data_IF_189408563199
#
_entry.id   IF_189408563199
#
_cell.length_a   1.000
_cell.length_b   1.000
_cell.length_c   1.000
_cell.angle_alpha   90.00
_cell.angle_beta   90.00
_cell.angle_gamma   90.00
#
_symmetry.space_group_name_H-M   'P 1'
#
loop_
_entity.id
_entity.type
_entity.pdbx_description
1 polymer ?
#
# COMPACT_ATOMS: atom_id res chain seq x y z
N UNK A 1 30.54 -9.31 39.27
CA UNK A 1 29.34 -8.84 38.91
C UNK A 1 29.14 -9.08 37.14
N UNK A 2 28.42 -9.60 36.98
CA UNK A 2 27.61 -9.48 35.76
C UNK A 2 26.97 -8.58 35.20
N UNK A 3 27.96 -7.38 34.07
CA UNK A 3 27.23 -6.48 34.05
C UNK A 3 25.61 -6.63 33.34
N UNK A 4 24.65 -6.19 33.71
CA UNK A 4 23.09 -6.49 33.24
C UNK A 4 22.92 -6.16 31.91
N UNK A 5 22.64 -6.93 30.88
CA UNK A 5 23.05 -6.66 29.47
C UNK A 5 22.11 -5.41 29.40
N UNK A 6 22.03 -4.35 29.28
CA UNK A 6 21.14 -3.16 28.69
C UNK A 6 20.48 -3.27 27.29
N UNK A 7 19.63 -3.73 27.62
CA UNK A 7 18.98 -4.01 26.26
C UNK A 7 18.50 -2.78 25.66
N UNK A 8 19.05 -2.39 24.56
CA UNK A 8 19.43 -1.35 23.79
C UNK A 8 18.14 -1.03 22.86
N UNK A 9 17.29 0.03 22.77
CA UNK A 9 15.70 -0.07 21.82
C UNK A 9 16.06 1.27 21.16
N UNK A 10 15.00 1.23 20.16
CA UNK A 10 14.78 1.96 19.29
C UNK A 10 14.39 3.82 19.67
N UNK A 11 13.46 3.72 21.58
CA UNK A 11 13.87 4.53 22.38
C UNK A 11 15.03 5.16 22.76
N UNK A 12 15.97 4.50 22.88
CA UNK A 12 17.26 5.05 23.35
C UNK A 12 18.43 5.59 22.28
N UNK A 13 17.96 5.37 20.67
CA UNK A 13 18.87 5.92 19.99
C UNK A 13 18.43 7.59 19.73
N UNK A 14 20.18 7.82 19.86
CA UNK A 14 20.29 9.34 19.76
C UNK A 14 20.98 9.51 17.70
N UNK A 15 19.94 10.11 17.47
CA UNK A 15 20.29 10.67 16.11
C UNK A 15 20.52 11.70 15.40
N UNK A 16 21.30 12.15 14.80
CA UNK A 16 21.61 13.64 14.59
C UNK A 16 22.45 14.13 13.26
N UNK A 17 22.28 15.19 12.48
CA UNK A 17 23.25 15.60 11.51
C UNK A 17 24.61 16.57 11.88
N UNK A 18 25.48 16.23 11.78
CA UNK A 18 26.79 17.06 11.78
C UNK A 18 27.87 16.74 10.49
N UNK A 19 28.83 18.15 10.34
CA UNK A 19 29.78 18.39 9.67
C UNK A 19 31.05 17.98 10.52
N UNK A 20 30.82 18.27 11.91
CA UNK A 20 32.56 18.08 12.80
C UNK A 20 32.47 16.97 12.84
N UNK A 21 34.27 16.46 12.16
CA UNK A 21 34.64 15.09 12.48
C UNK A 21 34.59 14.97 13.95
N UNK A 22 35.00 15.22 14.82
CA UNK A 22 34.89 15.03 16.52
C UNK A 22 33.70 14.10 17.10
N UNK A 23 32.36 14.95 16.37
CA UNK A 23 31.32 14.71 16.71
C UNK A 23 30.77 13.15 15.99
N UNK A 24 31.16 12.62 15.10
CA UNK A 24 30.60 11.82 14.30
C UNK A 24 32.02 10.21 14.70
N UNK A 25 32.94 10.12 15.07
CA UNK A 25 33.97 9.52 15.15
C UNK A 25 33.37 8.63 16.52
N UNK A 26 33.15 7.14 16.39
CA UNK A 26 32.85 6.72 17.80
C UNK A 26 30.95 6.50 17.24
N UNK A 27 30.59 6.71 16.14
CA UNK A 27 29.11 6.60 15.79
C UNK A 27 28.52 5.73 14.72
N UNK A 28 27.41 5.34 14.17
CA UNK A 28 27.44 4.41 12.86
C UNK A 28 27.04 5.53 11.95
N UNK A 29 27.14 5.48 10.55
CA UNK A 29 25.97 6.10 9.57
C UNK A 29 24.21 5.73 9.85
N UNK A 30 23.72 6.63 10.27
CA UNK A 30 22.34 6.48 9.85
C UNK A 30 21.22 6.29 8.75
N UNK A 31 21.62 6.68 7.76
CA UNK A 31 21.70 6.57 6.45
C UNK A 31 22.74 6.64 5.51
N UNK A 32 22.65 6.32 4.06
CA UNK A 32 23.72 6.41 3.35
C UNK A 32 23.83 7.37 2.76
N UNK A 33 25.53 8.08 2.30
CA UNK A 33 25.73 9.06 2.29
C UNK A 33 26.13 9.11 0.93
N UNK A 34 25.53 9.69 0.28
CA UNK A 34 25.08 10.06 -1.35
C UNK A 34 25.57 11.56 -2.02
N UNK A 35 26.71 11.11 -2.97
CA UNK A 35 27.50 12.55 -3.70
C UNK A 35 25.95 12.46 -4.91
N UNK A 36 25.32 13.91 -4.95
CA UNK A 36 24.40 14.27 -5.95
C UNK A 36 24.99 15.11 -6.76
N UNK A 37 24.89 14.94 -8.03
CA UNK A 37 25.28 15.97 -9.17
C UNK A 37 24.53 15.44 -10.24
N UNK A 38 23.73 17.46 -11.00
CA UNK A 38 23.40 17.16 -12.08
C UNK A 38 24.84 17.66 -13.21
N UNK A 39 23.72 16.82 -14.35
CA UNK A 39 24.96 16.38 -15.75
C UNK A 39 23.42 17.05 -17.01
N UNK A 40 23.87 18.47 -17.40
CA UNK A 40 23.48 18.34 -18.60
C UNK A 40 23.76 17.55 -19.90
N UNK A 41 22.87 17.03 -21.08
CA UNK A 41 22.87 16.22 -22.17
C UNK A 41 22.15 17.11 -22.85
N UNK A 42 23.11 17.25 -24.23
CA UNK A 42 22.43 18.27 -25.57
C UNK A 42 22.22 17.28 -26.20
N UNK A 43 21.28 17.18 -26.55
CA UNK A 43 20.28 16.13 -27.71
C UNK A 43 20.90 17.21 -29.30
N UNK A 44 21.95 15.91 -29.73
CA UNK A 44 22.67 16.81 -30.94
C UNK A 44 21.95 17.23 -32.04
N UNK A 45 20.72 16.68 -32.34
CA UNK A 45 19.38 16.88 -33.67
C UNK A 45 18.92 18.25 -33.03
N UNK A 46 18.38 18.53 -31.67
CA UNK A 46 17.51 19.15 -31.63
C UNK A 46 18.21 20.30 -30.72
N UNK A 47 18.95 20.13 -30.04
CA UNK A 47 19.57 21.20 -28.92
C UNK A 47 18.81 21.67 -27.87
N UNK A 48 18.51 20.57 -27.45
CA UNK A 48 17.31 20.09 -26.28
C UNK A 48 18.67 19.91 -25.16
N UNK A 49 18.61 20.48 -24.17
CA UNK A 49 19.74 20.13 -23.27
C UNK A 49 18.62 19.34 -22.38
N UNK A 50 18.82 18.37 -21.82
CA UNK A 50 18.05 17.48 -21.16
C UNK A 50 19.13 17.58 -19.47
N UNK A 51 18.72 17.81 -18.41
CA UNK A 51 19.73 17.13 -17.02
C UNK A 51 19.42 16.61 -16.14
N UNK A 52 19.89 16.01 -16.33
CA UNK A 52 19.97 14.36 -15.40
C UNK A 52 20.66 14.51 -14.31
N UNK A 53 20.19 14.51 -12.38
CA UNK A 53 20.58 14.04 -11.61
C UNK A 53 21.44 13.10 -11.33
N UNK A 54 22.21 12.74 -11.34
CA UNK A 54 23.44 11.62 -11.22
C UNK A 54 23.69 11.49 -9.42
N UNK A 55 23.65 10.21 -8.82
CA UNK A 55 24.15 9.89 -7.69
C UNK A 55 24.90 8.40 -7.39
N UNK A 56 26.11 8.88 -6.70
CA UNK A 56 27.24 7.84 -6.76
C UNK A 56 27.24 7.86 -4.81
N UNK A 57 27.45 6.68 -4.31
CA UNK A 57 27.15 5.90 -2.99
C UNK A 57 28.32 6.43 -2.18
N UNK A 58 28.66 7.07 -1.48
CA UNK A 58 30.25 7.12 -0.73
C UNK A 58 30.52 6.33 0.60
N UNK A 59 29.16 6.41 1.09
CA UNK A 59 29.20 5.35 2.59
C UNK A 59 28.01 4.70 2.31
N UNK A 60 28.28 3.51 2.95
CA UNK A 60 26.83 2.31 3.27
C UNK A 60 26.46 2.69 4.69
N UNK A 61 25.10 2.79 4.59
CA UNK A 61 24.19 2.57 5.84
C UNK A 61 24.96 1.94 7.19
N UNK A 62 24.89 2.27 8.22
CA UNK A 62 25.56 1.50 9.67
C UNK A 62 26.98 1.58 9.54
N UNK A 63 27.63 1.77 8.45
CA UNK A 63 29.27 1.94 8.74
C UNK A 63 29.52 2.73 9.92
N UNK A 64 30.60 1.98 10.70
CA UNK A 64 31.17 2.55 11.83
C UNK A 64 31.76 3.52 11.35
N UNK A 65 32.08 4.64 12.18
CA UNK A 65 32.75 6.06 11.42
C UNK A 65 34.19 5.75 12.91
N UNK A 66 34.96 5.22 12.70
CA UNK A 66 36.47 5.44 13.14
C UNK A 66 37.28 6.65 12.65
N UNK A 67 38.72 6.86 13.06
CA UNK A 67 39.28 7.96 12.35
C UNK A 67 39.48 7.93 11.24
N UNK A 68 39.81 7.40 10.76
CA UNK A 68 40.14 7.11 8.77
C UNK A 68 38.79 7.87 8.10
N UNK A 69 37.69 6.89 8.39
CA UNK A 69 36.06 7.40 7.55
C UNK A 69 35.93 7.99 8.12
N UNK A 70 36.38 9.03 9.49
CA UNK A 70 35.78 10.82 9.71
C UNK A 70 36.69 11.42 8.45
N UNK A 71 37.61 11.31 8.45
CA UNK A 71 38.61 11.85 7.31
C UNK A 71 38.29 11.99 6.17
N UNK A 72 37.66 10.64 6.09
CA UNK A 72 37.42 10.92 4.51
C UNK A 72 36.15 11.35 4.33
N UNK A 73 35.11 11.64 5.23
CA UNK A 73 34.03 12.21 5.27
C UNK A 73 33.66 13.94 5.21
N UNK A 74 35.29 13.74 6.07
CA UNK A 74 35.37 15.37 6.13
C UNK A 74 35.94 15.89 4.73
N UNK A 75 36.79 15.10 4.10
CA UNK A 75 37.53 15.94 3.02
C UNK A 75 36.17 15.73 1.76
N UNK A 76 35.24 14.79 1.66
CA UNK A 76 34.04 14.98 0.96
C UNK A 76 33.14 16.14 1.31
N UNK A 77 33.30 16.46 2.39
CA UNK A 77 32.24 17.67 3.08
C UNK A 77 33.04 19.18 2.23
N UNK A 78 34.52 18.87 2.23
CA UNK A 78 34.94 20.26 1.84
C UNK A 78 35.47 20.03 0.50
N UNK A 79 35.41 19.43 -0.22
CA UNK A 79 34.79 19.34 -1.28
C UNK A 79 33.74 19.88 -2.21
N UNK A 80 32.77 19.47 -1.20
CA UNK A 80 31.42 20.31 -1.54
C UNK A 80 30.42 19.02 -1.98
N UNK A 81 30.96 17.82 -2.39
CA UNK A 81 30.51 16.72 -2.31
C UNK A 81 29.24 16.01 -1.75
N UNK A 82 29.05 16.43 -0.07
CA UNK A 82 28.10 16.54 0.71
C UNK A 82 28.03 17.63 1.53
N UNK A 83 27.49 18.32 1.92
CA UNK A 83 26.73 19.11 2.95
C UNK A 83 27.63 18.46 4.54
N UNK A 84 26.42 17.62 4.88
CA UNK A 84 26.58 17.20 6.32
C UNK A 84 26.94 15.21 6.34
N UNK A 85 26.90 14.69 7.52
CA UNK A 85 26.49 13.44 7.18
C UNK A 85 25.51 12.97 8.53
N UNK A 86 24.23 11.95 8.44
CA UNK A 86 23.46 11.82 9.47
C UNK A 86 24.08 10.64 10.59
N UNK A 87 24.75 10.93 11.69
CA UNK A 87 24.71 9.69 12.50
C UNK A 87 24.07 9.12 13.40
N UNK A 88 24.19 8.14 14.16
CA UNK A 88 23.70 7.40 15.29
C UNK A 88 24.38 6.74 16.06
N UNK A 89 23.93 6.41 17.23
CA UNK A 89 24.88 5.82 18.77
C UNK A 89 24.53 4.48 18.49
N UNK A 90 23.90 4.24 17.77
CA UNK A 90 22.86 2.43 16.92
C UNK A 90 23.50 2.21 16.01
N UNK A 91 23.92 1.05 15.64
CA UNK A 91 24.07 0.10 14.16
C UNK A 91 22.39 -0.31 13.70
N UNK A 92 21.99 0.72 12.39
CA UNK A 92 20.97 -0.16 12.06
C UNK A 92 21.20 -0.35 10.84
N UNK A 93 21.16 -1.22 10.07
CA UNK A 93 21.11 -2.04 9.04
C UNK A 93 20.05 -2.33 8.49
N UNK A 94 19.20 -2.46 8.76
CA UNK A 94 17.97 -2.68 7.21
C UNK A 94 17.04 -0.85 8.01
N UNK A 95 16.01 -0.84 6.78
CA UNK A 95 14.90 0.00 7.16
C UNK A 95 13.78 -1.00 6.40
N UNK A 96 12.72 -0.51 6.96
CA UNK A 96 11.07 -0.19 6.51
C UNK A 96 11.42 -0.45 4.52
N UNK A 97 11.13 -0.85 4.10
CA UNK A 97 10.30 -1.10 2.23
C UNK A 97 9.01 0.44 2.78
N UNK A 98 9.35 1.13 1.72
CA UNK A 98 8.45 1.83 1.31
C UNK A 98 7.62 1.04 0.64
N UNK A 99 6.32 1.03 0.22
CA UNK A 99 5.40 0.12 -0.37
C UNK A 99 4.13 1.25 -0.80
N UNK A 100 3.95 1.58 -2.30
CA UNK A 100 3.29 3.46 -2.82
C UNK A 100 1.90 2.76 -3.10
N UNK A 101 1.55 1.00 -2.97
CA UNK A 101 0.34 0.70 -3.44
C UNK A 101 -0.13 0.43 -2.11
N UNK A 102 -1.88 0.86 -2.21
CA UNK A 102 -2.59 0.34 -1.20
C UNK A 102 -2.94 -0.91 -1.48
N UNK A 103 -2.58 -1.67 -0.51
CA UNK A 103 -3.22 -3.17 -0.24
C UNK A 103 -4.33 -3.36 0.96
N UNK A 104 -5.45 -4.74 0.31
CA UNK A 104 -6.05 -4.57 1.80
C UNK A 104 -5.09 -5.19 2.74
N UNK A 105 -6.20 -4.76 3.80
CA UNK A 105 -6.16 -5.31 5.51
C UNK A 105 -7.32 -5.70 6.10
N UNK A 106 -7.46 -6.88 6.99
CA UNK A 106 -8.38 -6.56 7.97
C UNK A 106 -7.33 -6.49 9.41
N UNK A 107 -8.48 -5.39 9.99
CA UNK A 107 -8.16 -5.15 10.98
C UNK A 107 -9.22 -5.60 12.19
N UNK A 108 -8.78 -5.65 13.78
CA UNK A 108 -9.99 -6.43 14.92
C UNK A 108 -9.61 -5.26 15.67
N UNK A 109 -10.78 -4.38 16.23
CA UNK A 109 -10.46 -3.49 17.32
C UNK A 109 -11.43 -4.00 18.36
N UNK A 110 -11.69 -4.38 19.60
CA UNK A 110 -12.16 -3.72 21.06
C UNK A 110 -12.68 -2.14 21.02
N UNK A 111 -14.00 -2.47 20.84
CA UNK A 111 -14.73 -0.89 21.21
C UNK A 111 -15.54 -1.20 22.21
N UNK A 112 -15.71 -0.76 23.15
CA UNK A 112 -16.21 -0.81 24.56
C UNK A 112 -16.32 -2.01 24.94
N UNK A 113 -16.88 -3.11 24.74
CA UNK A 113 -16.84 -4.59 24.98
C UNK A 113 -17.54 -5.41 23.98
N UNK A 114 -17.41 -5.05 22.98
CA UNK A 114 -17.49 -5.35 21.77
C UNK A 114 -16.38 -5.74 20.55
N UNK A 115 -16.09 -7.00 20.32
CA UNK A 115 -15.08 -7.00 19.23
C UNK A 115 -15.90 -6.43 17.97
N UNK A 116 -15.17 -5.99 17.44
CA UNK A 116 -15.08 -5.35 15.77
C UNK A 116 -14.08 -5.40 14.74
N UNK A 117 -14.70 -5.76 13.08
CA UNK A 117 -13.94 -6.40 12.41
C UNK A 117 -14.30 -4.80 11.24
N UNK A 118 -13.26 -4.68 10.83
CA UNK A 118 -13.07 -3.81 9.75
C UNK A 118 -12.10 -4.44 8.47
N UNK A 119 -12.31 -3.99 7.09
CA UNK A 119 -11.24 -4.07 6.10
C UNK A 119 -11.07 -2.80 5.50
N UNK A 120 -10.20 -2.36 5.12
CA UNK A 120 -9.38 -1.48 4.64
C UNK A 120 -8.20 -1.48 3.75
N UNK A 121 -8.00 -0.63 3.11
CA UNK A 121 -6.30 -0.33 2.03
C UNK A 121 -5.60 0.58 2.52
N UNK A 122 -4.17 -0.04 3.10
CA UNK A 122 -2.96 0.88 3.15
C UNK A 122 -1.82 0.40 3.14
N UNK A 123 -0.85 0.96 2.95
CA UNK A 123 0.01 0.82 2.58
C UNK A 123 1.29 0.02 3.15
N UNK A 124 1.07 -0.17 4.48
CA UNK A 124 1.74 -0.53 5.80
C UNK A 124 0.89 -1.41 6.74
N UNK A 125 1.06 -1.95 7.70
CA UNK A 125 0.47 -2.71 8.69
C UNK A 125 0.56 -1.30 9.39
N UNK A 126 1.39 -0.25 10.04
CA UNK A 126 1.71 1.08 10.58
C UNK A 126 0.53 1.91 10.08
N UNK A 127 0.19 1.97 9.06
CA UNK A 127 -0.64 3.10 7.81
C UNK A 127 -2.35 2.55 7.91
N UNK A 128 -2.23 1.26 7.73
CA UNK A 128 -3.36 0.74 8.50
C UNK A 128 -4.06 0.43 9.64
N UNK A 129 -3.41 1.15 10.85
CA UNK A 129 -3.67 0.91 12.12
C UNK A 129 -3.94 2.72 12.46
N UNK A 130 -3.29 3.42 11.80
CA UNK A 130 -3.65 4.68 11.93
C UNK A 130 -4.80 4.79 11.31
N UNK A 131 -4.94 4.24 10.32
CA UNK A 131 -6.44 4.37 9.24
C UNK A 131 -7.57 4.34 10.12
N UNK A 132 -7.47 3.01 10.45
CA UNK A 132 -8.69 2.18 11.90
C UNK A 132 -8.50 3.19 12.72
N UNK A 133 -7.55 3.47 13.46
CA UNK A 133 -7.56 4.70 14.32
C UNK A 133 -8.57 5.18 14.39
N UNK A 134 -8.12 6.55 13.19
CA UNK A 134 -9.14 7.45 13.19
C UNK A 134 -10.64 7.31 12.72
N UNK A 135 -10.55 6.17 11.55
CA UNK A 135 -12.17 5.44 11.25
C UNK A 135 -13.09 5.32 12.59
N UNK A 136 -12.22 4.70 13.83
CA UNK A 136 -13.49 4.25 14.96
C UNK A 136 -13.37 5.54 15.66
N UNK A 137 -12.15 6.56 16.06
CA UNK A 137 -12.65 7.85 16.54
C UNK A 137 -13.65 8.45 15.79
N UNK A 138 -14.00 8.66 14.98
CA UNK A 138 -15.16 9.25 14.36
C UNK A 138 -16.36 8.86 14.18
N UNK A 139 -15.92 7.29 14.52
CA UNK A 139 -17.70 6.47 13.99
C UNK A 139 -18.23 6.03 15.51
N UNK A 140 -16.76 6.14 16.69
CA UNK A 140 -17.64 5.67 17.26
C UNK A 140 -17.23 6.12 19.07
N UNK A 141 -18.39 6.16 20.23
CA UNK A 141 -18.30 7.23 21.44
C UNK A 141 -17.48 6.41 22.53
N UNK A 142 -16.92 5.11 22.29
CA UNK A 142 -16.41 4.81 23.14
C UNK A 142 -15.02 4.33 23.58
N UNK A 143 -14.38 4.36 24.21
CA UNK A 143 -12.88 3.81 24.81
C UNK A 143 -12.50 2.35 23.22
N UNK A 144 -11.54 2.41 22.74
CA UNK A 144 -11.08 0.77 21.81
C UNK A 144 -9.59 0.55 21.84
N UNK A 145 -9.31 -0.24 21.80
CA UNK A 145 -7.70 -0.72 21.25
C UNK A 145 -8.27 -1.47 19.91
N UNK A 146 -7.34 -1.18 18.85
CA UNK A 146 -6.93 -2.43 17.84
C UNK A 146 -5.95 -3.32 18.14
N UNK A 147 -6.71 -4.49 18.39
CA UNK A 147 -6.00 -5.68 18.54
C UNK A 147 -4.83 -6.66 17.51
N UNK A 148 -5.56 -6.02 16.30
CA UNK A 148 -4.81 -7.14 15.40
C UNK A 148 -5.19 -6.26 13.98
N UNK A 149 -4.13 -6.16 12.97
CA UNK A 149 -3.98 -5.89 11.91
C UNK A 149 -3.51 -6.65 11.06
N UNK A 150 -4.29 -7.53 9.78
CA UNK A 150 -3.34 -8.60 9.18
C UNK A 150 -4.06 -7.92 7.10
N UNK A 151 -2.68 -8.50 6.75
CA UNK A 151 -2.36 -8.00 5.06
C UNK A 151 -3.54 -9.63 5.19
N UNK A 152 -4.15 -8.85 4.23
CA UNK A 152 -4.86 -9.95 2.92
C UNK A 152 -4.33 -9.84 1.09
N UNK A 153 -3.27 -10.46 1.36
CA UNK A 153 -2.82 -10.65 -0.54
C UNK A 153 -3.92 -10.96 -1.29
N UNK A 154 -3.96 -10.74 -1.76
CA UNK A 154 -4.81 -10.70 -3.84
C UNK A 154 -5.88 -10.67 -3.20
N UNK A 155 -6.30 -10.36 -1.91
CA UNK A 155 -7.54 -10.17 -1.90
C UNK A 155 -8.78 -8.72 -2.51
N UNK A 156 -9.95 -9.08 -3.26
CA UNK A 156 -10.00 -8.03 -3.88
C UNK A 156 -11.58 -7.18 -2.77
N UNK A 157 -11.88 -6.13 -2.85
CA UNK A 157 -12.14 -5.92 -2.27
C UNK A 157 -13.78 -5.03 -3.02
N UNK A 158 -15.07 -5.41 -3.47
CA UNK A 158 -15.82 -5.33 -4.19
C UNK A 158 -16.61 -4.27 -3.22
N UNK A 159 -16.80 -2.96 -2.77
CA UNK A 159 -17.88 -1.74 -2.81
C UNK A 159 -19.22 -1.50 -3.99
N UNK A 160 -19.74 -1.04 -3.25
CA UNK A 160 -21.22 -0.56 -3.26
C UNK A 160 -21.59 -0.23 -4.79
N UNK A 161 -20.24 0.54 -5.25
CA UNK A 161 -20.26 0.90 -6.49
C UNK A 161 -19.91 0.75 -7.99
N UNK A 162 -19.23 -0.87 -8.00
CA UNK A 162 -19.39 -1.71 -8.78
C UNK A 162 -21.13 -2.62 -8.60
N UNK A 163 -21.46 -2.89 -7.26
CA UNK A 163 -22.65 -3.39 -7.12
C UNK A 163 -23.88 -2.34 -8.14
N UNK A 164 -23.95 -1.32 -7.98
CA UNK A 164 -24.90 -0.42 -8.93
C UNK A 164 -24.97 -0.63 -10.59
N UNK A 165 -23.51 -0.44 -10.70
CA UNK A 165 -23.19 -0.88 -12.30
C UNK A 165 -23.51 -2.23 -13.00
N UNK A 166 -23.68 -2.98 -11.57
CA UNK A 166 -24.76 -4.12 -12.21
C UNK A 166 -25.97 -4.70 -11.90
N UNK A 167 -26.34 -4.08 -11.10
CA UNK A 167 -27.71 -3.74 -11.29
C UNK A 167 -28.54 -2.92 -12.01
N UNK A 168 -27.56 -1.78 -12.70
CA UNK A 168 -28.72 -1.11 -13.71
C UNK A 168 -27.78 -2.08 -15.29
N UNK A 169 -27.16 -2.39 -15.28
CA UNK A 169 -27.00 -3.37 -16.01
C UNK A 169 -28.04 -4.58 -16.41
N UNK A 170 -28.42 -5.75 -15.28
CA UNK A 170 -29.42 -6.45 -15.58
C UNK A 170 -30.49 -6.15 -14.95
N UNK A 171 -30.78 -4.93 -15.46
CA UNK A 171 -32.46 -4.31 -15.46
C UNK A 171 -32.90 -4.41 -13.98
N UNK A 172 -32.42 -4.05 -12.85
CA UNK A 172 -32.77 -3.68 -11.55
C UNK A 172 -34.00 -3.30 -12.16
N UNK A 173 -35.05 -3.08 -11.24
CA UNK A 173 -36.31 -2.47 -10.47
C UNK A 173 -36.32 -0.93 -11.04
N UNK A 174 -37.16 -0.37 -11.46
CA UNK A 174 -37.13 1.58 -10.91
C UNK A 174 -37.26 1.31 -9.66
N UNK A 175 -36.38 1.75 -8.67
CA UNK A 175 -36.52 2.12 -7.59
C UNK A 175 -36.02 3.75 -7.78
N UNK A 176 -36.44 4.46 -7.38
CA UNK A 176 -36.41 5.89 -7.71
C UNK A 176 -35.70 6.66 -7.30
N UNK A 177 -35.08 8.11 -7.80
CA UNK A 177 -33.64 8.47 -7.63
C UNK A 177 -34.23 8.74 -5.87
N UNK A 178 -33.01 8.07 -5.12
CA UNK A 178 -32.58 8.08 -4.13
C UNK A 178 -30.82 9.08 -3.72
N UNK A 179 -31.31 10.13 -3.18
CA UNK A 179 -29.88 11.06 -2.48
C UNK A 179 -29.15 10.28 -1.88
N UNK A 180 -27.52 11.10 -1.81
CA UNK A 180 -26.47 10.40 -1.51
C UNK A 180 -26.50 9.82 0.10
N UNK A 181 -27.44 9.94 1.33
CA UNK A 181 -27.40 9.76 2.69
C UNK A 181 -28.15 8.54 2.81
N UNK A 182 -28.74 8.13 2.10
CA UNK A 182 -30.43 7.31 1.93
C UNK A 182 -29.27 5.50 2.16
N UNK A 183 -27.58 5.06 2.13
CA UNK A 183 -26.86 4.62 2.22
C UNK A 183 -26.92 3.44 3.46
N UNK A 184 -26.89 3.95 4.62
CA UNK A 184 -26.48 3.37 5.92
C UNK A 184 -27.54 2.40 6.46
N UNK A 185 -29.13 1.91 5.89
CA UNK A 185 -30.12 1.44 6.16
C UNK A 185 -30.74 0.71 5.90
N UNK A 186 -30.14 -0.23 4.84
CA UNK A 186 -30.73 -1.53 3.93
C UNK A 186 -30.39 -2.66 4.94
N UNK A 187 -30.81 -2.93 6.13
CA UNK A 187 -30.56 -3.82 6.89
C UNK A 187 -30.54 -5.47 6.35
N UNK A 188 -31.04 -5.80 4.77
CA UNK A 188 -30.98 -7.25 4.52
C UNK A 188 -29.89 -7.28 4.35
N UNK A 189 -28.60 -6.36 3.51
CA UNK A 189 -27.51 -6.94 3.08
C UNK A 189 -26.56 -7.36 3.98
N UNK A 190 -25.36 -8.29 3.70
CA UNK A 190 -24.00 -9.00 4.69
C UNK A 190 -23.12 -9.11 3.80
N UNK A 191 -22.12 -8.91 4.44
CA UNK A 191 -20.61 -8.83 3.87
C UNK A 191 -20.53 -10.74 3.87
N UNK A 192 -19.94 -11.34 2.27
CA UNK A 192 -19.16 -12.07 2.04
C UNK A 192 -17.83 -12.52 1.51
N UNK A 193 -17.33 -14.01 1.97
CA UNK A 193 -16.21 -14.34 1.90
C UNK A 193 -15.94 -14.58 0.59
N UNK A 194 -16.03 -14.78 -0.50
CA UNK A 194 -15.56 -15.82 -1.50
C UNK A 194 -14.77 -16.25 -2.19
N UNK A 195 -14.11 -17.08 -2.24
CA UNK A 195 -12.89 -17.69 -2.67
C UNK A 195 -13.80 -18.37 -4.27
N UNK A 196 -12.88 -17.53 -5.29
CA UNK A 196 -13.12 -18.21 -6.46
C UNK A 196 -12.20 -18.41 -7.92
N UNK A 197 -12.04 -19.68 -8.42
CA UNK A 197 -11.20 -19.68 -9.72
C UNK A 197 -11.92 -18.85 -10.84
N UNK A 198 -11.52 -18.46 -11.55
CA UNK A 198 -11.24 -17.35 -12.91
C UNK A 198 -10.53 -17.99 -13.93
N UNK A 199 -11.69 -19.04 -15.09
CA UNK A 199 -11.10 -19.39 -16.16
C UNK A 199 -11.59 -18.74 -17.28
N UNK A 200 -10.16 -18.49 -18.17
CA UNK A 200 -10.76 -17.78 -19.83
C UNK A 200 -11.36 -18.58 -20.17
N UNK A 201 -12.67 -18.14 -21.23
CA UNK A 201 -12.66 -19.09 -22.16
C UNK A 201 -12.65 -19.61 -23.67
N UNK A 202 -11.93 -20.83 -23.38
CA UNK A 202 -11.27 -21.00 -25.03
C UNK A 202 -12.09 -20.40 -26.00
N UNK A 203 -10.79 -19.86 -27.38
CA UNK A 203 -11.38 -19.40 -28.33
C UNK A 203 -10.75 -20.25 -29.54
N UNK A 204 -11.77 -20.33 -30.47
CA UNK A 204 -11.27 -21.26 -31.60
C UNK A 204 -9.71 -21.56 -32.04
N UNK A 205 -8.60 -21.90 -31.83
CA UNK A 205 -7.32 -22.18 -32.24
C UNK A 205 -6.37 -21.94 -30.89
N UNK A 206 -7.38 -21.53 -29.46
CA UNK A 206 -6.59 -22.23 -28.46
C UNK A 206 -6.13 -23.63 -28.38
N UNK A 207 -4.74 -23.92 -28.48
CA UNK A 207 -4.13 -25.12 -28.41
C UNK A 207 -3.94 -25.98 -26.67
N UNK A 208 -4.20 -24.90 -25.81
CA UNK A 208 -3.92 -25.29 -24.13
C UNK A 208 -4.91 -24.98 -23.63
N UNK A 209 -4.93 -25.64 -22.88
CA UNK A 209 -6.29 -25.42 -21.52
C UNK A 209 -5.47 -24.39 -21.02
N UNK A 210 -6.89 -23.70 -20.63
CA UNK A 210 -6.75 -22.23 -19.65
C UNK A 210 -6.82 -22.44 -18.33
N UNK A 211 -5.64 -22.21 -17.65
CA UNK A 211 -5.35 -22.26 -16.70
C UNK A 211 -5.78 -21.59 -15.55
N UNK A 212 -6.71 -21.99 -13.99
CA UNK A 212 -7.47 -21.03 -13.47
C UNK A 212 -6.74 -20.07 -12.35
N UNK A 213 -7.43 -19.09 -12.31
CA UNK A 213 -6.02 -18.08 -11.44
C UNK A 213 -7.05 -18.12 -10.31
N UNK A 214 -6.92 -18.08 -8.78
CA UNK A 214 -7.71 -17.73 -7.78
C UNK A 214 -7.87 -16.84 -7.27
N UNK A 215 -9.09 -16.44 -6.97
CA UNK A 215 -9.10 -14.73 -6.06
C UNK A 215 -9.82 -14.51 -4.98
N UNK A 216 -9.37 -14.19 -3.85
CA UNK A 216 -10.14 -14.29 -2.54
C UNK A 216 -11.01 -12.81 -2.90
N UNK A 217 -13.03 -12.98 -3.31
CA UNK A 217 -13.48 -11.74 -2.72
C UNK A 217 -13.86 -11.26 -1.43
N UNK A 218 -13.75 -9.94 -1.32
CA UNK A 218 -14.75 -9.84 0.03
C UNK A 218 -15.94 -8.72 -0.87
N UNK A 219 -17.58 -8.94 -0.73
CA UNK A 219 -18.52 -8.47 -0.98
C UNK A 219 -19.66 -8.35 -0.26
N UNK A 220 -20.07 -7.24 -0.41
CA UNK A 220 -21.44 -6.71 0.20
C UNK A 220 -23.02 -7.05 -0.19
N UNK A 221 -23.91 -8.01 -0.09
CA UNK A 221 -24.71 -7.77 -0.94
C UNK A 221 -25.81 -8.66 -0.58
N UNK A 222 -26.65 -9.43 -0.18
CA UNK A 222 -28.03 -10.17 -0.25
C UNK A 222 -27.90 -11.43 0.19
N UNK A 223 -27.35 -12.00 -0.96
CA UNK A 223 -27.04 -13.49 -0.87
C UNK A 223 -25.50 -13.82 -1.77
N UNK A 224 -25.94 -14.73 -1.79
CA UNK A 224 -24.34 -15.38 -2.76
C UNK A 224 -24.44 -15.44 -3.78
N UNK A 225 -25.86 -15.55 -5.01
CA UNK A 225 -26.01 -15.39 -6.44
C UNK A 225 -25.83 -14.15 -6.96
N UNK A 226 -26.06 -13.06 -6.17
CA UNK A 226 -26.22 -11.70 -6.45
C UNK A 226 -24.80 -11.32 -5.90
N UNK A 227 -23.91 -12.14 -5.06
CA UNK A 227 -21.98 -12.20 -5.19
C UNK A 227 -21.91 -12.54 -6.31
N UNK A 228 -22.08 -13.84 -6.83
CA UNK A 228 -21.48 -14.50 -8.14
C UNK A 228 -21.59 -13.56 -9.24
N UNK A 229 -22.84 -13.00 -9.63
CA UNK A 229 -23.24 -12.32 -10.48
C UNK A 229 -22.42 -10.64 -10.33
N UNK A 230 -21.94 -9.94 -9.20
CA UNK A 230 -21.37 -8.60 -9.22
C UNK A 230 -19.88 -9.11 -9.46
N UNK A 231 -19.18 -9.98 -8.70
CA UNK A 231 -18.23 -10.78 -9.09
C UNK A 231 -17.81 -10.82 -10.50
N UNK A 232 -18.77 -12.04 -11.01
CA UNK A 232 -18.53 -11.92 -12.59
C UNK A 232 -18.60 -10.72 -13.65
N UNK A 233 -19.65 -9.47 -13.03
CA UNK A 233 -19.33 -8.16 -14.24
C UNK A 233 -18.30 -7.46 -13.55
N UNK A 234 -17.82 -7.67 -12.29
CA UNK A 234 -16.67 -6.97 -12.25
C UNK A 234 -15.66 -7.29 -13.30
N UNK A 235 -15.13 -8.83 -13.40
CA UNK A 235 -14.06 -9.41 -13.75
C UNK A 235 -14.66 -9.22 -15.18
N UNK A 236 -15.19 -9.35 -15.85
CA UNK A 236 -16.05 -9.17 -17.40
C UNK A 236 -15.67 -7.64 -17.82
N UNK A 237 -15.67 -6.76 -16.68
CA UNK A 237 -15.30 -5.22 -16.83
C UNK A 237 -13.82 -4.67 -17.01
N UNK A 238 -13.65 -5.48 -16.07
CA UNK A 238 -12.10 -5.16 -15.84
C UNK A 238 -11.24 -5.73 -16.47
N UNK A 239 -11.50 -7.19 -17.16
CA UNK A 239 -10.67 -7.51 -18.21
C UNK A 239 -10.92 -7.02 -19.85
N UNK A 240 -12.23 -6.74 -20.11
CA UNK A 240 -12.49 -5.75 -21.18
C UNK A 240 -11.73 -4.43 -21.54
N UNK A 241 -11.94 -3.84 -19.95
CA UNK A 241 -10.94 -2.47 -20.23
C UNK A 241 -9.53 -2.56 -20.55
N UNK A 242 -8.68 -3.60 -20.05
CA UNK A 242 -7.31 -4.08 -20.04
C UNK A 242 -7.07 -4.89 -21.45
N UNK A 243 -7.90 -5.24 -22.03
CA UNK A 243 -8.16 -5.45 -23.44
C UNK A 243 -8.40 -4.38 -24.30
N UNK A 244 -9.15 -3.44 -24.39
CA UNK A 244 -9.08 -2.58 -24.91
C UNK A 244 -7.66 -1.60 -24.81
N UNK A 245 -7.23 -1.64 -23.72
CA UNK A 245 -5.57 -0.40 -23.29
C UNK A 245 -4.84 -1.37 -24.01
N UNK A 246 -4.45 -2.32 -24.35
CA UNK A 246 -3.80 -3.67 -24.89
C UNK A 246 -4.07 -3.76 -26.36
N UNK A 247 -4.95 -3.30 -26.40
CA UNK A 247 -5.53 -3.64 -28.10
C UNK A 247 -5.95 -4.99 -28.84
N UNK A 248 -6.09 -5.84 -27.44
CA UNK A 248 -6.39 -7.38 -28.03
C UNK A 248 -7.59 -7.18 -27.60
N UNK A 249 -7.97 -8.43 -28.65
CA UNK A 249 -9.73 -8.93 -28.07
C UNK A 249 -10.44 -9.17 -26.63
N UNK A 250 -11.19 -8.73 -26.18
CA UNK A 250 -11.49 -9.17 -25.25
C UNK A 250 -12.20 -10.81 -24.63
N UNK A 251 -11.47 -11.50 -23.32
CA UNK A 251 -11.77 -12.54 -23.53
C UNK A 251 -12.88 -12.41 -22.87
N UNK A 252 -13.80 -13.23 -22.81
CA UNK A 252 -14.91 -13.92 -21.60
C UNK A 252 -14.36 -14.64 -20.80
N UNK A 253 -14.51 -14.47 -19.59
CA UNK A 253 -14.21 -15.17 -18.04
C UNK A 253 -15.35 -16.15 -17.22
N UNK A 254 -14.72 -17.34 -17.16
CA UNK A 254 -15.73 -18.26 -16.37
C UNK A 254 -15.41 -18.30 -15.29
N UNK A 255 -16.38 -18.13 -14.00
CA UNK A 255 -16.10 -18.20 -12.65
C UNK A 255 -16.80 -19.54 -12.13
N UNK A 256 -15.86 -19.98 -11.62
CA UNK A 256 -16.04 -20.80 -10.25
C UNK A 256 -16.24 -20.71 -8.56
N UNK A 257 -17.28 -20.98 -7.96
CA UNK A 257 -17.01 -20.98 -6.57
C UNK A 257 -15.94 -21.59 -5.83
N UNK A 258 -15.06 -21.67 -5.44
CA UNK A 258 -14.72 -22.66 -4.37
C UNK A 258 -14.67 -22.90 -2.73
N UNK A 259 -15.08 -21.49 -2.25
CA UNK A 259 -15.74 -21.34 -1.33
C UNK A 259 -17.19 -19.78 -1.08
N UNK A 260 -17.65 -19.82 -0.16
CA UNK A 260 -18.91 -18.67 -0.49
C UNK A 260 -19.19 -18.90 1.23
N UNK A 261 -19.15 -17.72 2.30
CA UNK A 261 -19.17 -17.93 3.06
C UNK A 261 -18.97 -16.58 4.13
N UNK A 262 -20.37 -16.60 4.86
CA UNK A 262 -20.95 -15.31 5.77
C UNK A 262 -19.27 -14.42 6.02
N UNK A 263 -19.44 -13.35 6.12
CA UNK A 263 -17.62 -12.32 7.00
C UNK A 263 -18.51 -11.75 7.76
N UNK A 264 -18.34 -12.08 9.21
CA UNK A 264 -18.84 -11.24 9.87
C UNK A 264 -17.80 -10.43 9.90
N UNK A 265 -18.61 -9.06 9.64
CA UNK A 265 -17.62 -7.67 9.47
C UNK A 265 -18.48 -6.42 9.88
N UNK A 266 -17.81 -5.22 10.50
CA UNK A 266 -18.50 -4.46 11.24
C UNK A 266 -18.65 -3.32 9.89
N UNK A 267 -17.83 -3.10 9.50
CA UNK A 267 -17.69 -2.00 8.11
C UNK A 267 -16.53 -2.24 7.07
N UNK A 268 -16.57 -1.91 5.85
CA UNK A 268 -15.63 -1.60 5.11
C UNK A 268 -15.25 -0.28 5.26
N UNK A 269 -14.11 0.02 5.47
CA UNK A 269 -13.75 2.26 5.56
C UNK A 269 -13.54 2.05 4.11
N UNK A 270 -14.47 3.38 3.97
CA UNK A 270 -14.85 3.89 2.34
C UNK A 270 -12.83 3.86 1.66
N UNK A 271 -13.07 3.80 0.33
CA UNK A 271 -11.47 3.73 -0.34
C UNK A 271 -11.07 5.36 -0.14
N UNK A 272 -12.11 6.23 -0.57
CA UNK A 272 -11.54 7.91 -0.12
C UNK A 272 -11.09 8.53 0.96
N UNK A 273 -11.23 7.58 2.41
CA UNK A 273 -11.06 7.35 3.68
C UNK A 273 -9.68 6.95 3.52
N UNK A 274 -9.11 6.24 2.84
CA UNK A 274 -8.31 5.33 2.78
C UNK A 274 -7.05 5.87 2.19
N UNK A 275 -7.24 6.36 0.91
CA UNK A 275 -6.52 7.50 0.17
C UNK A 275 -5.80 8.38 0.72
N UNK A 276 -6.40 9.17 2.03
CA UNK A 276 -5.81 10.29 2.10
C UNK A 276 -4.76 10.04 3.39
N UNK A 277 -4.69 8.85 3.67
CA UNK A 277 -3.22 8.21 4.06
C UNK A 277 -2.33 8.03 3.64
N UNK A 278 -2.65 8.09 2.34
CA UNK A 278 -1.38 7.27 1.04
C UNK A 278 -0.40 8.34 0.85
N UNK A 279 0.87 8.14 1.30
CA UNK A 279 2.13 8.74 1.36
C UNK A 279 2.17 8.71 -0.04
N UNK A 280 3.00 10.12 -1.32
CA UNK A 280 3.07 9.91 -2.11
C UNK A 280 4.38 10.09 -2.33
N UNK A 281 5.37 9.27 -3.71
CA UNK A 281 6.67 9.69 -3.36
C UNK A 281 7.04 10.88 -4.21
N UNK A 282 7.63 11.24 -3.37
CA UNK A 282 8.19 12.90 -3.81
C UNK A 282 9.06 13.02 -5.13
N UNK A 283 8.91 12.62 -6.01
CA UNK A 283 9.90 11.90 -6.88
C UNK A 283 10.21 14.19 -7.17
N UNK A 284 11.19 14.16 -7.02
CA UNK A 284 11.52 15.94 -7.03
C UNK A 284 12.04 16.02 -8.63
N UNK A 285 11.64 15.79 -9.38
CA UNK A 285 11.67 16.28 -10.76
C UNK A 285 11.75 17.67 -11.12
N UNK A 286 13.21 18.44 -11.07
CA UNK A 286 13.35 19.96 -10.69
C UNK A 286 13.44 19.87 -12.18
N UNK A 287 12.16 20.68 -12.80
CA UNK A 287 12.53 20.94 -14.59
C UNK A 287 12.55 22.47 -14.11
N UNK A 288 14.03 23.16 -14.32
CA UNK A 288 13.82 24.52 -14.34
C UNK A 288 13.66 25.22 -15.53
#
# INVERSE_FOLDING_TARGET
>A
MEAQERTETRKDEIRYRTDDQRRMVGKFLASRVVKTWKEDFADQDTGEIITVERNDILFEKGKYIDEDTAISIAFHIQCGDIADVEVSNQRRLAQPSKDYVLRPYKATAVVGNKRKSFILQAQSATAAIEVVTDYIELNFTSAFSVDSVKLMPGCIILNDRFRRAVEEVEGGNEAGEETPDGEEAREDTKYYRIEADITAVPTEGDEEEPRPSSYDFIVKTRDIDTAKAVITAWINTTMKKRAEEEGREARTFEISLTSASPFNLNAIIPYAFCVAYKEVEKITTTTD
#
